data_IF_692662734685
#
_entry.id   IF_692662734685
#
_cell.length_a   1.000
_cell.length_b   1.000
_cell.length_c   1.000
_cell.angle_alpha   90.00
_cell.angle_beta   90.00
_cell.angle_gamma   90.00
#
_symmetry.space_group_name_H-M   'P 1'
#
loop_
_entity.id
_entity.type
_entity.pdbx_description
1 polymer ?
#
# COMPACT_ATOMS: atom_id res chain seq x y z
N UNK A 1 23.36 22.45 9.17
CA UNK A 1 23.16 23.03 8.37
C UNK A 1 23.72 23.43 7.17
N UNK A 2 25.12 24.12 7.53
CA UNK A 2 26.12 24.07 7.03
C UNK A 2 26.90 22.93 6.13
N UNK A 3 26.94 21.76 6.50
CA UNK A 3 27.26 20.11 5.80
C UNK A 3 26.48 19.73 4.43
N UNK A 4 24.98 20.37 4.49
CA UNK A 4 24.27 20.13 3.34
C UNK A 4 24.76 20.70 1.93
N UNK A 5 25.36 22.12 2.65
CA UNK A 5 25.92 22.92 1.03
C UNK A 5 27.21 22.42 0.38
N UNK A 6 27.50 21.11 0.62
CA UNK A 6 28.69 20.42 -0.41
C UNK A 6 28.01 19.35 -1.24
N UNK A 7 27.16 19.14 -1.26
CA UNK A 7 26.36 18.47 -2.59
C UNK A 7 26.10 19.48 -3.80
N UNK A 8 25.91 20.59 -3.55
CA UNK A 8 25.61 21.37 -4.95
C UNK A 8 26.47 21.50 -5.65
N UNK A 9 28.23 20.24 -5.85
CA UNK A 9 29.08 21.32 -6.73
C UNK A 9 29.68 20.06 -7.48
N UNK A 10 29.37 18.71 -7.02
CA UNK A 10 29.45 17.92 -8.60
C UNK A 10 28.31 18.57 -9.88
N UNK A 11 29.44 18.45 -10.96
CA UNK A 11 29.23 18.89 -11.95
C UNK A 11 27.99 18.13 -12.69
N UNK A 12 26.59 18.84 -12.94
CA UNK A 12 25.68 18.26 -13.63
C UNK A 12 25.78 17.04 -14.89
N UNK A 13 25.90 16.13 -14.17
CA UNK A 13 25.53 14.78 -15.18
C UNK A 13 24.60 15.29 -16.17
N UNK A 14 23.79 15.57 -17.00
CA UNK A 14 23.54 15.56 -18.20
C UNK A 14 21.97 15.18 -17.61
N UNK A 15 21.08 16.11 -18.16
CA UNK A 15 19.09 15.45 -17.48
C UNK A 15 19.39 13.74 -18.56
N UNK A 16 19.91 13.92 -19.30
CA UNK A 16 19.49 12.61 -20.23
C UNK A 16 20.05 11.34 -19.89
N UNK A 17 21.03 11.63 -19.58
CA UNK A 17 22.09 9.91 -19.01
C UNK A 17 21.16 9.82 -17.75
N UNK A 18 20.48 10.74 -16.40
CA UNK A 18 19.83 9.92 -15.33
C UNK A 18 18.39 9.83 -15.79
N UNK A 19 17.73 10.45 -17.49
CA UNK A 19 16.71 9.53 -17.83
C UNK A 19 17.11 8.31 -18.50
N UNK A 20 17.68 8.24 -19.16
CA UNK A 20 18.27 7.13 -19.91
C UNK A 20 18.60 5.99 -19.10
N UNK A 21 18.78 6.63 -17.65
CA UNK A 21 19.24 5.02 -16.68
C UNK A 21 17.84 5.04 -15.84
N UNK A 22 16.95 6.01 -15.63
CA UNK A 22 15.94 5.35 -15.48
C UNK A 22 15.27 4.64 -15.91
N UNK A 23 14.89 4.60 -17.34
CA UNK A 23 14.21 4.13 -18.30
C UNK A 23 14.92 2.07 -18.23
N UNK A 24 15.73 1.82 -18.10
CA UNK A 24 16.25 0.74 -17.89
C UNK A 24 16.27 0.27 -16.67
N UNK A 25 15.40 0.21 -15.66
CA UNK A 25 14.93 0.36 -14.65
C UNK A 25 13.40 -0.74 -14.92
N UNK A 26 13.66 -1.74 -15.37
CA UNK A 26 12.24 -2.79 -15.07
C UNK A 26 10.65 -2.00 -15.10
N UNK A 27 10.40 -0.86 -15.80
CA UNK A 27 8.88 -0.70 -16.19
C UNK A 27 8.57 -1.43 -17.18
N UNK A 28 7.56 -2.66 -16.64
CA UNK A 28 6.65 -3.57 -17.20
C UNK A 28 5.52 -2.82 -18.24
N UNK A 29 5.48 -2.79 -19.06
CA UNK A 29 4.65 -2.00 -20.06
C UNK A 29 3.26 -3.24 -19.48
N UNK A 30 2.66 -2.16 -19.03
CA UNK A 30 1.44 -3.75 -18.78
C UNK A 30 0.60 -3.85 -19.91
N UNK A 31 0.61 -3.55 -21.06
CA UNK A 31 -0.65 -3.58 -22.17
C UNK A 31 -0.22 -5.24 -23.13
N UNK A 32 0.81 -5.77 -22.73
CA UNK A 32 1.54 -6.64 -23.32
C UNK A 32 1.34 -8.46 -22.07
N UNK A 33 0.39 -9.44 -21.76
CA UNK A 33 -0.18 -10.20 -21.37
C UNK A 33 -1.14 -10.48 -21.07
N UNK A 34 -2.35 -10.99 -22.47
CA UNK A 34 -3.45 -11.92 -21.98
C UNK A 34 -3.18 -13.24 -20.95
N UNK A 35 -4.06 -13.55 -20.17
CA UNK A 35 -3.99 -14.80 -19.13
C UNK A 35 -4.47 -15.74 -20.13
N UNK A 36 -3.83 -17.08 -20.19
CA UNK A 36 -3.79 -18.57 -21.05
C UNK A 36 -3.74 -18.84 -19.48
N UNK A 37 -5.36 -19.95 -18.98
CA UNK A 37 -5.53 -20.43 -17.84
C UNK A 37 -6.80 -21.15 -17.83
N UNK A 38 -7.22 -22.04 -18.55
CA UNK A 38 -8.43 -22.56 -18.77
C UNK A 38 -8.91 -23.32 -17.43
N UNK A 39 -9.28 -22.91 -16.61
CA UNK A 39 -9.74 -23.93 -15.40
C UNK A 39 -11.26 -24.61 -14.97
N UNK A 40 -11.13 -25.84 -15.64
CA UNK A 40 -12.81 -26.33 -15.54
C UNK A 40 -13.85 -25.78 -14.65
N UNK A 41 -15.14 -25.38 -14.99
CA UNK A 41 -16.03 -25.16 -14.89
C UNK A 41 -17.02 -26.32 -13.80
N UNK A 42 -16.94 -26.45 -12.41
CA UNK A 42 -18.06 -27.39 -11.94
C UNK A 42 -19.25 -26.72 -12.26
N UNK A 43 -20.33 -27.37 -12.80
CA UNK A 43 -21.59 -27.18 -13.36
C UNK A 43 -22.29 -27.26 -11.92
N UNK A 44 -22.54 -26.44 -11.27
CA UNK A 44 -23.97 -26.94 -10.23
C UNK A 44 -25.32 -25.81 -10.96
N UNK A 45 -26.21 -26.83 -10.84
CA UNK A 45 -27.56 -26.35 -11.52
C UNK A 45 -27.82 -25.02 -10.90
N UNK A 46 -28.34 -24.18 -10.97
CA UNK A 46 -28.66 -22.51 -10.68
C UNK A 46 -30.10 -23.16 -10.72
N UNK A 47 -30.86 -22.85 -9.17
CA UNK A 47 -32.12 -22.68 -8.53
C UNK A 47 -31.90 -20.96 -8.91
N UNK A 48 -33.16 -20.94 -9.94
CA UNK A 48 -33.51 -19.08 -10.28
C UNK A 48 -34.09 -18.44 -9.00
N UNK A 49 -33.50 -17.91 -8.02
CA UNK A 49 -33.96 -17.34 -7.19
C UNK A 49 -34.34 -15.66 -7.80
N UNK A 50 -35.39 -15.70 -7.93
CA UNK A 50 -36.30 -14.24 -8.49
C UNK A 50 -35.46 -13.13 -7.34
N UNK A 51 -35.00 -12.40 -8.76
CA UNK A 51 -34.71 -10.76 -8.43
C UNK A 51 -35.73 -10.21 -7.74
N UNK A 52 -35.77 -10.40 -6.52
CA UNK A 52 -36.52 -9.14 -5.58
C UNK A 52 -35.18 -7.93 -5.17
N UNK A 53 -35.73 -6.90 -5.63
CA UNK A 53 -34.54 -5.71 -5.03
C UNK A 53 -35.17 -5.15 -3.67
N UNK A 54 -35.50 -6.39 -2.59
CA UNK A 54 -35.05 -6.35 -1.48
C UNK A 54 -34.29 -6.27 -0.72
N UNK A 55 -33.92 -5.07 0.11
CA UNK A 55 -32.63 -4.87 0.57
C UNK A 55 -31.28 -6.31 0.95
N UNK A 56 -30.27 -6.19 -0.02
CA UNK A 56 -28.88 -6.54 0.18
C UNK A 56 -28.53 -7.39 1.65
N UNK A 57 -29.26 -8.60 2.16
CA UNK A 57 -28.98 -8.65 3.49
C UNK A 57 -27.46 -9.54 3.49
N UNK A 58 -26.60 -9.27 4.13
CA UNK A 58 -25.15 -9.51 4.76
C UNK A 58 -25.18 -10.74 4.34
N UNK A 59 -26.13 -11.73 4.51
CA UNK A 59 -26.03 -13.59 4.49
C UNK A 59 -26.36 -13.97 2.78
N UNK A 60 -26.82 -13.15 2.17
CA UNK A 60 -26.90 -12.64 0.98
C UNK A 60 -25.81 -12.41 -0.11
N UNK A 61 -25.44 -11.53 0.46
CA UNK A 61 -23.88 -11.05 -0.30
C UNK A 61 -22.35 -11.79 -0.22
N UNK A 62 -22.75 -12.81 1.16
CA UNK A 62 -21.98 -13.66 1.10
C UNK A 62 -21.78 -14.57 0.16
N UNK A 63 -23.31 -15.36 0.58
CA UNK A 63 -23.74 -16.55 -0.57
C UNK A 63 -23.31 -15.97 -1.51
N UNK A 64 -23.16 -15.11 -2.08
CA UNK A 64 -23.00 -14.64 -3.76
C UNK A 64 -21.60 -14.41 -3.85
N UNK A 65 -21.06 -13.93 -3.09
CA UNK A 65 -19.39 -14.05 -3.23
C UNK A 65 -19.19 -15.50 -2.89
N UNK A 66 -19.29 -15.59 -2.24
CA UNK A 66 -19.15 -17.87 -1.71
C UNK A 66 -19.35 -18.37 -3.80
N UNK A 67 -20.31 -18.11 -4.08
CA UNK A 67 -20.68 -18.79 -4.93
C UNK A 67 -19.81 -18.79 -6.65
N UNK A 68 -19.50 -17.41 -6.25
CA UNK A 68 -18.19 -16.48 -7.65
C UNK A 68 -19.37 -15.78 -8.05
N UNK A 69 -20.34 -15.23 -7.64
CA UNK A 69 -20.64 -13.86 -8.17
C UNK A 69 -20.48 -12.99 -7.98
N UNK A 70 -20.37 -11.64 -8.63
CA UNK A 70 -19.92 -10.55 -8.83
C UNK A 70 -21.04 -9.60 -7.89
N UNK A 71 -20.32 -8.45 -6.85
CA UNK A 71 -21.28 -7.54 -6.37
C UNK A 71 -21.46 -6.35 -6.51
N UNK A 72 -22.55 -5.71 -6.87
CA UNK A 72 -22.45 -3.99 -7.33
C UNK A 72 -21.90 -3.22 -5.87
N UNK A 73 -21.30 -2.04 -6.72
CA UNK A 73 -20.12 -1.31 -5.56
C UNK A 73 -21.59 -0.72 -4.26
N UNK A 74 -22.77 -1.00 -4.69
CA UNK A 74 -23.85 -0.09 -3.85
C UNK A 74 -23.75 -1.62 -2.48
N UNK A 75 -23.80 -2.60 -3.32
CA UNK A 75 -24.04 -3.82 -1.80
C UNK A 75 -22.82 -3.99 -1.37
N UNK A 76 -21.13 -3.57 -2.18
CA UNK A 76 -20.10 -3.49 -1.20
C UNK A 76 -20.29 -2.36 0.06
N UNK A 77 -20.20 -1.39 -0.63
CA UNK A 77 -20.39 -0.46 0.42
C UNK A 77 -21.79 -0.11 1.09
N UNK A 78 -22.61 -0.73 1.04
CA UNK A 78 -23.71 -1.02 2.10
C UNK A 78 -23.29 -1.98 3.18
N UNK A 79 -22.49 -2.87 2.54
CA UNK A 79 -22.46 -4.11 3.37
C UNK A 79 -20.54 -3.20 4.44
N UNK A 80 -20.08 -2.77 4.03
CA UNK A 80 -18.90 -1.78 5.03
C UNK A 80 -19.55 -1.28 6.13
N UNK A 81 -20.38 -0.52 5.25
CA UNK A 81 -21.69 0.55 6.23
C UNK A 81 -22.28 -0.03 7.24
N UNK A 82 -22.70 -1.27 7.01
CA UNK A 82 -23.89 -2.20 8.10
C UNK A 82 -22.26 -2.67 9.00
N UNK A 83 -21.27 -3.27 8.73
CA UNK A 83 -20.38 -3.62 9.72
C UNK A 83 -19.61 -1.92 10.53
N UNK A 84 -19.44 -1.12 9.78
CA UNK A 84 -18.87 -0.09 10.70
C UNK A 84 -19.97 -0.11 11.63
N UNK A 85 -21.39 0.21 11.18
CA UNK A 85 -22.18 0.40 12.13
C UNK A 85 -22.88 -0.70 13.66
N UNK A 86 -21.77 -1.46 12.97
CA UNK A 86 -22.49 -2.95 14.31
C UNK A 86 -23.41 -4.07 13.53
N UNK A 87 -23.91 -3.71 13.04
CA UNK A 87 -25.00 -4.16 12.48
C UNK A 87 -24.79 -5.73 11.61
N UNK A 88 -23.79 -5.86 10.72
CA UNK A 88 -23.27 -6.45 10.65
C UNK A 88 -21.85 -7.12 11.60
N UNK A 89 -21.65 -8.50 11.99
CA UNK A 89 -21.08 -8.85 12.66
C UNK A 89 -20.02 -9.70 12.33
N UNK A 90 -18.90 -9.46 12.77
CA UNK A 90 -17.67 -10.02 12.91
C UNK A 90 -17.57 -11.29 12.42
N UNK A 91 -17.93 -12.04 12.42
CA UNK A 91 -18.45 -13.27 12.03
C UNK A 91 -18.86 -13.09 10.63
N UNK A 92 -19.74 -12.50 10.37
CA UNK A 92 -20.15 -12.26 9.07
C UNK A 92 -19.29 -11.73 7.65
N UNK A 93 -18.60 -10.67 8.35
CA UNK A 93 -17.36 -9.64 7.81
C UNK A 93 -16.13 -10.79 7.68
N UNK A 94 -16.02 -11.96 8.42
CA UNK A 94 -14.99 -13.57 8.25
C UNK A 94 -15.49 -14.21 7.50
N UNK A 95 -16.50 -14.69 7.24
CA UNK A 95 -17.22 -15.14 6.01
C UNK A 95 -16.88 -14.61 4.74
N UNK A 96 -17.74 -13.24 4.93
CA UNK A 96 -17.08 -12.61 3.49
C UNK A 96 -15.61 -12.17 3.00
N UNK A 97 -14.64 -11.90 3.83
CA UNK A 97 -13.44 -11.78 3.69
C UNK A 97 -12.68 -13.02 3.05
N UNK A 98 -12.95 -14.38 3.42
CA UNK A 98 -12.80 -16.09 3.31
C UNK A 98 -13.38 -15.97 1.67
N UNK A 99 -14.67 -15.67 1.39
CA UNK A 99 -15.45 -15.84 0.50
C UNK A 99 -14.55 -14.87 -0.97
N UNK A 100 -14.25 -13.74 -0.67
CA UNK A 100 -13.87 -13.12 -1.47
C UNK A 100 -11.74 -14.06 -1.55
N UNK A 101 -10.96 -14.35 -0.47
CA UNK A 101 -9.88 -15.06 -0.33
C UNK A 101 -10.05 -16.36 -1.52
N UNK A 102 -11.14 -16.75 -1.49
CA UNK A 102 -11.11 -17.89 -2.06
C UNK A 102 -11.56 -17.65 -4.18
N UNK A 103 -12.66 -16.86 -4.13
CA UNK A 103 -13.35 -16.36 -5.62
C UNK A 103 -13.12 -15.11 -6.13
N UNK A 104 -11.77 -14.09 -5.18
CA UNK A 104 -11.25 -13.25 -5.44
C UNK A 104 -12.53 -11.95 -5.45
N UNK A 105 -12.21 -10.51 -6.22
CA UNK A 105 -12.99 -9.49 -6.89
C UNK A 105 -12.72 -9.30 -8.16
N UNK A 106 -13.46 -8.88 -8.59
CA UNK A 106 -13.30 -7.78 -9.86
C UNK A 106 -12.33 -6.57 -9.69
N UNK A 107 -11.90 -5.72 -10.82
CA UNK A 107 -11.03 -4.75 -10.34
C UNK A 107 -12.47 -4.26 -9.92
N UNK A 108 -13.50 -3.66 -10.43
CA UNK A 108 -14.43 -2.90 -9.95
C UNK A 108 -14.51 -3.18 -8.85
N UNK A 109 -15.26 -4.39 -8.06
CA UNK A 109 -15.54 -4.70 -6.85
C UNK A 109 -14.42 -4.66 -5.93
N UNK A 110 -13.04 -4.52 -6.41
CA UNK A 110 -11.96 -3.78 -5.43
C UNK A 110 -12.03 -2.66 -5.34
N UNK A 111 -12.21 -1.57 -6.36
CA UNK A 111 -11.96 -0.28 -5.93
C UNK A 111 -13.15 0.12 -5.48
N UNK A 112 -14.71 -0.47 -5.63
CA UNK A 112 -15.36 -0.13 -4.68
C UNK A 112 -15.59 -0.41 -3.04
N UNK A 113 -14.83 -1.68 -3.05
CA UNK A 113 -14.25 -1.53 -1.45
C UNK A 113 -13.22 -0.84 -1.20
N UNK A 114 -12.62 -0.59 -1.79
CA UNK A 114 -11.41 0.44 -1.73
C UNK A 114 -12.15 2.35 -1.08
N UNK A 115 -12.99 2.28 -2.18
CA UNK A 115 -13.86 3.38 -2.09
C UNK A 115 -14.89 3.51 -0.56
N UNK A 116 -15.62 2.22 -0.16
CA UNK A 116 -15.66 2.21 0.74
C UNK A 116 -15.19 2.20 2.06
N UNK A 117 -13.70 1.48 2.33
CA UNK A 117 -13.01 1.89 3.01
C UNK A 117 -12.36 3.38 3.24
N UNK A 118 -11.95 3.87 2.20
CA UNK A 118 -11.80 5.70 2.36
C UNK A 118 -12.84 6.32 2.53
N UNK A 119 -14.06 6.17 2.24
CA UNK A 119 -15.57 6.91 2.83
C UNK A 119 -15.98 6.64 3.94
N UNK A 120 -15.43 5.67 4.72
CA UNK A 120 -15.57 5.07 6.09
C UNK A 120 -15.06 6.18 7.20
N UNK A 121 -14.00 7.47 6.68
CA UNK A 121 -13.28 8.06 7.48
C UNK A 121 -13.06 9.31 6.71
N UNK A 122 -11.87 9.70 7.59
CA UNK A 122 -11.61 11.28 6.93
C UNK A 122 -10.38 11.02 5.92
N UNK A 123 -10.69 11.87 5.10
CA UNK A 123 -9.29 11.89 4.00
C UNK A 123 -8.34 13.20 4.25
N UNK A 124 -7.32 13.35 4.14
CA UNK A 124 -6.20 14.83 5.08
C UNK A 124 -6.39 14.99 3.69
N UNK A 125 -6.39 16.64 4.18
CA UNK A 125 -6.17 17.94 3.54
C UNK A 125 -5.30 18.32 3.39
N UNK A 126 -4.42 17.78 2.40
CA UNK A 126 -2.81 18.74 2.32
C UNK A 126 -3.36 19.92 0.83
N UNK A 127 -4.30 20.74 0.63
CA UNK A 127 -4.45 21.68 -0.43
C UNK A 127 -3.47 23.03 0.01
N UNK A 128 -3.31 22.70 1.74
CA UNK A 128 -2.22 24.52 2.19
C UNK A 128 -1.28 23.58 1.82
N UNK A 129 -0.49 22.70 1.48
CA UNK A 129 0.98 22.07 1.31
C UNK A 129 1.21 22.50 0.22
N UNK A 130 2.10 23.33 -0.64
CA UNK A 130 2.45 23.93 -1.87
C UNK A 130 3.76 23.09 -2.38
N UNK A 131 3.24 22.41 -3.98
CA UNK A 131 3.85 21.76 -4.99
C UNK A 131 2.97 20.33 -4.87
N UNK A 132 3.57 19.24 -5.21
CA UNK A 132 3.53 17.74 -5.17
C UNK A 132 3.93 17.28 -4.31
N UNK A 133 2.86 16.45 -3.71
CA UNK A 133 2.95 15.06 -2.62
C UNK A 133 2.77 13.96 -3.71
N UNK A 134 3.65 13.37 -3.27
CA UNK A 134 4.42 11.70 -3.48
C UNK A 134 4.79 10.82 -2.27
N UNK A 135 3.78 10.00 -2.49
CA UNK A 135 4.38 8.57 -1.20
C UNK A 135 4.79 7.23 -2.29
N UNK A 136 5.52 6.41 -1.20
CA UNK A 136 5.67 5.24 -1.83
C UNK A 136 5.62 4.64 -0.22
N UNK A 137 5.03 3.35 -0.92
CA UNK A 137 4.65 2.11 -0.10
C UNK A 137 5.58 1.00 -0.59
N UNK A 138 5.48 0.27 0.59
CA UNK A 138 6.61 -1.19 -0.25
C UNK A 138 5.64 -1.88 0.46
N UNK A 139 5.31 -3.66 0.36
CA UNK A 139 4.95 -4.40 0.82
C UNK A 139 5.80 -4.99 1.26
N UNK A 140 6.89 -4.92 2.01
CA UNK A 140 7.41 -4.95 3.28
C UNK A 140 8.56 -6.36 2.35
N UNK A 141 9.06 -6.45 3.64
CA UNK A 141 10.58 -7.61 3.45
C UNK A 141 11.43 -7.47 4.61
N UNK A 142 12.22 -8.70 4.97
CA UNK A 142 13.57 -8.53 5.65
C UNK A 142 14.27 -7.48 6.06
N UNK A 143 14.00 -5.76 6.47
CA UNK A 143 15.26 -5.37 6.70
C UNK A 143 14.87 -4.14 5.30
N UNK A 144 13.79 -4.17 5.00
CA UNK A 144 13.28 -3.34 4.41
C UNK A 144 12.93 -1.93 5.03
N UNK A 145 14.34 -1.26 4.95
CA UNK A 145 14.13 0.46 5.31
C UNK A 145 14.12 1.46 4.22
N UNK A 146 13.76 1.63 3.25
CA UNK A 146 13.85 2.12 1.63
C UNK A 146 13.32 2.95 2.16
N UNK A 147 12.06 3.13 2.94
CA UNK A 147 11.20 4.55 3.28
C UNK A 147 11.59 5.58 4.13
N UNK A 148 12.80 5.47 5.29
CA UNK A 148 13.11 5.81 6.19
C UNK A 148 14.47 6.73 5.38
N UNK A 149 15.30 6.52 4.78
CA UNK A 149 16.36 7.72 3.77
C UNK A 149 15.38 8.01 2.47
N UNK A 150 14.50 7.38 1.93
CA UNK A 150 14.04 7.69 0.84
C UNK A 150 13.04 9.52 1.11
N UNK A 151 12.29 9.23 1.92
CA UNK A 151 11.14 10.46 2.49
C UNK A 151 12.59 11.89 2.49
N UNK A 152 13.19 11.77 3.56
CA UNK A 152 14.48 12.70 3.46
C UNK A 152 14.97 13.65 2.45
N UNK A 153 15.16 12.34 1.07
CA UNK A 153 16.16 12.64 -0.06
C UNK A 153 15.12 13.21 -0.83
N UNK A 154 13.78 12.85 -0.96
CA UNK A 154 12.63 13.84 -2.08
C UNK A 154 12.37 14.20 -1.48
N UNK A 155 12.39 14.79 -0.11
CA UNK A 155 11.78 15.84 0.40
C UNK A 155 12.75 17.32 -0.23
N UNK A 156 14.66 16.86 0.29
CA UNK A 156 15.48 17.88 -0.64
C UNK A 156 15.26 17.79 -1.79
N UNK A 157 14.46 17.06 -2.64
CA UNK A 157 14.69 17.70 -3.90
C UNK A 157 13.33 18.44 -4.57
N UNK A 158 12.37 18.34 -3.26
CA UNK A 158 11.51 19.70 -3.39
C UNK A 158 9.99 19.27 -3.79
N UNK A 159 10.07 17.60 -3.03
CA UNK A 159 8.90 16.98 -3.61
C UNK A 159 8.39 16.35 -2.10
N UNK A 160 6.77 17.21 -1.87
CA UNK A 160 6.54 16.67 -0.57
C UNK A 160 6.14 15.22 -0.22
N UNK A 161 6.72 15.07 1.02
CA UNK A 161 6.06 13.46 1.11
C UNK A 161 5.00 13.04 2.34
N UNK A 162 4.02 12.90 2.52
CA UNK A 162 3.06 12.72 3.00
C UNK A 162 3.01 11.12 3.81
N UNK A 163 3.78 10.49 3.90
CA UNK A 163 4.23 8.79 4.11
C UNK A 163 3.06 8.45 5.60
N UNK A 164 2.50 7.99 5.40
CA UNK A 164 1.48 6.92 5.88
C UNK A 164 1.87 5.54 6.16
N UNK A 165 2.62 4.92 7.06
CA UNK A 165 2.96 3.57 6.88
C UNK A 165 2.21 2.37 7.86
N UNK A 166 2.70 1.65 7.83
CA UNK A 166 2.61 0.02 8.73
C UNK A 166 3.12 0.34 9.34
N UNK A 167 2.94 -0.87 10.79
CA UNK A 167 3.44 -1.73 11.16
C UNK A 167 4.14 -3.18 11.03
N UNK A 168 5.10 -3.36 11.25
CA UNK A 168 5.86 -5.05 11.33
C UNK A 168 4.53 -6.20 10.81
N UNK A 169 4.48 -7.40 10.28
CA UNK A 169 3.95 -8.36 9.65
C UNK A 169 4.59 -9.43 9.53
N UNK A 170 3.87 -10.63 10.72
CA UNK A 170 4.83 -11.83 10.25
C UNK A 170 5.81 -11.61 10.39
N UNK A 171 7.01 -12.42 9.57
CA UNK A 171 8.18 -12.11 9.58
C UNK A 171 9.43 -10.91 9.33
N UNK A 172 8.26 -9.81 9.07
CA UNK A 172 8.97 -8.57 9.13
C UNK A 172 8.55 -7.19 9.90
N UNK A 173 10.13 -6.63 10.18
CA UNK A 173 9.62 -5.11 10.82
C UNK A 173 9.18 -3.97 10.04
N UNK A 174 7.99 -3.46 10.83
CA UNK A 174 7.61 -1.82 10.03
C UNK A 174 8.17 -1.34 10.30
N UNK A 175 8.01 0.06 9.31
CA UNK A 175 8.48 1.44 9.94
C UNK A 175 8.17 1.66 11.01
N UNK A 176 6.83 2.27 10.96
CA UNK A 176 6.77 2.24 12.65
C UNK A 176 7.22 2.16 13.58
N UNK A 177 7.48 0.54 13.95
CA UNK A 177 8.64 0.17 15.07
C UNK A 177 9.76 0.48 14.74
N UNK A 178 10.30 0.92 13.75
CA UNK A 178 11.62 1.12 13.43
C UNK A 178 11.50 2.83 13.59
N UNK A 179 10.67 3.34 13.25
CA UNK A 179 10.73 5.16 13.83
C UNK A 179 10.96 4.85 15.17
N UNK A 180 9.92 3.93 15.73
CA UNK A 180 9.61 4.17 17.49
C UNK A 180 10.73 4.11 18.21
N UNK A 181 12.44 3.59 17.78
CA UNK A 181 13.58 3.10 17.75
C UNK A 181 14.53 4.44 18.49
N UNK A 182 13.95 5.37 17.83
CA UNK A 182 14.61 6.76 17.81
C UNK A 182 13.60 7.37 19.43
N UNK A 183 14.47 7.96 19.96
CA UNK A 183 13.93 8.21 21.11
C UNK A 183 13.11 9.76 21.06
N UNK A 184 11.58 9.40 22.05
CA UNK A 184 10.92 10.81 21.34
C UNK A 184 10.21 10.92 20.25
N UNK A 185 10.37 9.96 19.18
CA UNK A 185 9.92 9.67 18.20
C UNK A 185 7.98 9.35 18.13
N UNK A 186 7.27 10.39 17.51
CA UNK A 186 5.80 10.40 17.76
C UNK A 186 5.24 9.85 16.89
N UNK A 187 4.97 8.49 16.00
CA UNK A 187 4.27 7.89 14.96
C UNK A 187 2.61 7.90 15.01
N UNK A 188 2.31 8.61 16.47
CA UNK A 188 0.61 8.71 15.92
C UNK A 188 0.91 10.15 15.72
N UNK A 189 0.00 10.71 15.06
CA UNK A 189 0.07 12.30 14.84
C UNK A 189 -1.38 12.65 14.14
N UNK A 190 -1.89 13.92 15.40
CA UNK A 190 -3.22 14.83 14.92
C UNK A 190 -3.01 14.75 13.56
N UNK A 191 -4.25 14.82 12.68
CA UNK A 191 -4.20 15.60 10.96
C UNK A 191 -3.67 16.65 10.86
N UNK A 192 -4.15 17.90 11.77
CA UNK A 192 -3.45 19.16 11.58
C UNK A 192 -1.50 19.35 11.90
N UNK A 193 -1.23 18.50 12.74
CA UNK A 193 0.13 18.16 13.59
C UNK A 193 0.88 17.48 12.35
N UNK A 194 0.24 16.94 11.36
CA UNK A 194 0.70 15.85 10.35
C UNK A 194 1.22 16.87 9.09
N UNK A 195 0.15 17.84 8.78
CA UNK A 195 0.29 18.34 8.07
C UNK A 195 0.98 19.37 7.68
N UNK A 196 1.09 20.00 9.27
CA UNK A 196 1.78 21.26 9.55
C UNK A 196 3.44 20.73 9.37
N UNK A 197 3.45 19.35 10.14
CA UNK A 197 5.19 19.18 10.09
C UNK A 197 5.35 18.93 8.19
N UNK A 198 4.48 18.17 7.62
CA UNK A 198 4.75 18.07 6.23
C UNK A 198 4.61 19.48 5.34
N UNK A 199 4.25 20.40 6.07
CA UNK A 199 4.60 22.05 5.54
C UNK A 199 5.99 22.24 5.47
N UNK A 200 6.45 22.01 6.70
CA UNK A 200 7.72 22.91 7.44
C UNK A 200 8.90 22.21 7.04
N UNK A 201 8.59 20.71 6.87
CA UNK A 201 9.93 19.97 7.03
C UNK A 201 10.03 19.24 5.59
N UNK A 202 9.21 19.22 4.74
CA UNK A 202 8.84 18.96 3.21
C UNK A 202 8.50 17.20 3.30
N UNK A 203 8.65 16.65 4.48
CA UNK A 203 8.08 15.16 4.69
C UNK A 203 7.39 14.76 5.97
N UNK A 204 6.75 13.93 5.99
CA UNK A 204 6.45 13.50 7.47
C UNK A 204 5.96 11.79 7.31
N UNK A 205 6.81 11.31 8.58
CA UNK A 205 6.10 10.14 8.24
C UNK A 205 5.42 9.49 10.06
N UNK A 206 4.57 8.59 9.26
CA UNK A 206 3.47 8.26 11.01
C UNK A 206 2.61 7.45 10.27
N UNK A 207 1.55 6.86 11.31
CA UNK A 207 0.94 5.68 11.15
C UNK A 207 -0.42 6.06 10.81
N UNK A 208 -1.39 5.33 10.45
CA UNK A 208 -2.56 5.52 9.88
C UNK A 208 -3.49 6.27 11.47
N UNK A 209 -4.01 7.38 11.77
CA UNK A 209 -4.97 7.87 12.51
C UNK A 209 -6.42 6.50 12.48
N UNK A 210 -6.76 6.73 13.57
CA UNK A 210 -8.12 6.16 14.22
C UNK A 210 -9.36 6.21 12.93
N UNK A 211 -9.33 7.91 12.43
CA UNK A 211 -10.31 8.19 11.80
C UNK A 211 -9.64 8.15 10.28
N UNK A 212 -9.10 7.44 9.95
CA UNK A 212 -8.02 7.21 8.42
C UNK A 212 -8.46 5.80 7.89
N UNK A 213 -9.64 6.26 7.47
CA UNK A 213 -10.32 4.45 6.92
C UNK A 213 -10.70 3.01 7.97
N UNK A 214 -11.04 3.40 8.82
CA UNK A 214 -11.24 2.79 9.70
C UNK A 214 -12.18 1.56 9.45
N UNK A 215 -12.73 1.20 8.73
CA UNK A 215 -13.12 0.24 7.92
C UNK A 215 -12.03 -0.79 7.54
N UNK A 216 -10.87 -0.46 6.73
CA UNK A 216 -9.62 -1.18 6.95
C UNK A 216 -9.13 -1.80 7.89
N UNK A 217 -8.96 -0.94 8.86
CA UNK A 217 -8.10 -1.06 10.13
C UNK A 217 -9.24 -2.59 11.02
N UNK A 218 -10.37 -2.12 11.22
CA UNK A 218 -11.32 -3.37 11.95
C UNK A 218 -11.50 -5.03 10.50
N UNK A 219 -11.40 -4.22 9.28
CA UNK A 219 -11.75 -5.73 8.45
C UNK A 219 -10.28 -6.38 8.30
N UNK A 220 -8.97 -5.64 8.84
CA UNK A 220 -7.46 -5.80 8.48
C UNK A 220 -7.37 -6.71 10.45
N UNK A 221 -7.90 -6.19 11.04
CA UNK A 221 -7.26 -7.42 12.80
C UNK A 221 -8.48 -8.51 12.45
N UNK A 222 -9.44 -8.45 11.39
CA UNK A 222 -9.94 -10.37 11.31
C UNK A 222 -9.79 -10.75 9.99
N UNK A 223 -9.08 -10.25 9.74
CA UNK A 223 -8.01 -10.97 8.13
C UNK A 223 -6.62 -11.82 8.70
N UNK A 224 -6.25 -10.76 9.82
CA UNK A 224 -4.98 -11.61 10.47
C UNK A 224 -5.23 -12.44 11.19
N UNK A 225 -6.32 -12.75 11.74
CA UNK A 225 -6.94 -13.70 12.81
C UNK A 225 -7.53 -15.04 11.68
N UNK A 226 -7.83 -14.55 10.41
CA UNK A 226 -9.17 -16.09 9.70
C UNK A 226 -7.98 -16.29 8.75
N UNK A 227 -6.87 -15.99 8.53
CA UNK A 227 -5.63 -16.35 7.38
C UNK A 227 -6.55 -15.83 6.36
N UNK A 228 -6.78 -14.56 6.00
CA UNK A 228 -7.16 -14.18 4.98
C UNK A 228 -6.35 -13.06 4.25
N UNK A 229 -5.20 -12.73 4.70
CA UNK A 229 -3.81 -11.42 4.14
C UNK A 229 -3.83 -11.90 3.46
N UNK A 230 -3.58 -13.09 2.76
CA UNK A 230 -2.46 -12.90 1.30
C UNK A 230 -3.54 -12.58 0.00
N UNK A 231 -4.59 -12.31 0.27
CA UNK A 231 -5.59 -12.13 -0.47
C UNK A 231 -5.28 -11.08 -1.25
N UNK A 232 -5.35 -10.95 -2.59
CA UNK A 232 -4.81 -10.04 -3.80
C UNK A 232 -5.81 -8.60 -3.36
N UNK A 233 -6.88 -9.05 -3.91
CA UNK A 233 -7.81 -7.91 -3.82
C UNK A 233 -8.04 -6.89 -2.42
N UNK A 234 -7.91 -8.29 -1.60
CA UNK A 234 -8.14 -7.19 -0.03
C UNK A 234 -6.48 -6.66 0.08
N UNK A 235 -5.37 -6.93 -0.76
CA UNK A 235 -4.08 -6.29 -0.16
C UNK A 235 -4.28 -5.02 -0.41
N UNK A 236 -4.83 -4.77 -2.42
CA UNK A 236 -4.82 -3.85 -3.01
C UNK A 236 -5.55 -2.98 -2.38
N UNK A 237 -6.90 -3.57 -1.83
CA UNK A 237 -8.35 -2.36 -1.26
C UNK A 237 -7.37 -1.42 0.24
N UNK A 238 -7.01 -2.71 0.99
CA UNK A 238 -5.65 -2.13 2.36
C UNK A 238 -4.70 -1.23 1.89
N UNK A 239 -4.05 -1.16 1.18
CA UNK A 239 -3.23 -0.49 0.48
C UNK A 239 -3.80 1.10 -0.05
N UNK A 240 -4.85 0.91 -1.04
CA UNK A 240 -4.99 1.94 -1.73
C UNK A 240 -6.15 2.38 -0.56
N UNK A 241 -6.97 2.22 0.13
CA UNK A 241 -7.87 2.97 0.84
C UNK A 241 -6.46 4.12 1.50
N UNK A 242 -5.93 3.50 2.44
CA UNK A 242 -4.62 4.09 2.95
C UNK A 242 -4.25 5.72 1.97
N UNK A 243 -3.49 5.43 1.20
CA UNK A 243 -2.87 6.01 0.19
C UNK A 243 -3.86 7.01 -0.92
N UNK A 244 -5.00 6.82 -0.59
CA UNK A 244 -6.43 7.68 -1.21
C UNK A 244 -6.70 8.35 0.15
N UNK A 245 -6.93 8.05 0.92
CA UNK A 245 -7.37 8.68 2.56
C UNK A 245 -6.25 9.73 2.62
N UNK A 246 -4.93 9.55 2.31
CA UNK A 246 -3.60 10.50 2.94
C UNK A 246 -3.89 11.55 1.83
N UNK A 247 -4.00 11.68 0.77
CA UNK A 247 -4.45 12.95 -0.44
C UNK A 247 -3.41 12.87 -1.00
N UNK A 248 -2.12 11.87 -1.30
CA UNK A 248 -1.05 12.19 -2.02
C UNK A 248 -1.31 12.50 -3.74
N UNK A 249 -0.79 13.02 -4.64
CA UNK A 249 -1.06 13.42 -6.17
C UNK A 249 -0.81 12.33 -6.70
N UNK A 250 0.33 11.97 -5.90
CA UNK A 250 0.74 9.95 -6.43
C UNK A 250 1.21 9.30 -5.84
N UNK A 251 1.61 8.09 -6.23
CA UNK A 251 2.07 6.88 -5.24
C UNK A 251 2.94 5.81 -6.20
N UNK A 252 3.97 5.63 -5.42
CA UNK A 252 5.13 4.69 -6.13
C UNK A 252 4.92 3.40 -5.18
N UNK A 253 4.28 2.35 -5.56
CA UNK A 253 4.34 1.13 -4.84
C UNK A 253 6.04 0.03 -5.25
N UNK A 254 6.32 -0.64 -3.89
CA UNK A 254 7.89 -0.79 -4.33
C UNK A 254 6.95 -2.31 -3.78
N UNK A 255 6.79 -3.37 -4.54
CA UNK A 255 6.46 -4.56 -4.44
C UNK A 255 7.66 -5.65 -4.52
N UNK A 256 7.72 -6.23 -3.29
CA UNK A 256 8.61 -6.93 -3.08
C UNK A 256 8.66 -8.21 -3.02
N UNK A 257 9.72 -9.29 -3.88
CA UNK A 257 9.47 -11.12 -3.70
C UNK A 257 10.45 -11.47 -3.73
N UNK A 258 10.11 -12.65 -3.47
CA UNK A 258 11.76 -13.32 -2.90
C UNK A 258 11.17 -14.50 -1.32
N UNK A 259 12.31 -14.82 -1.01
CA UNK A 259 11.88 -15.42 0.38
C UNK A 259 11.80 -14.71 1.70
N UNK A 260 12.67 -13.12 1.26
CA UNK A 260 12.22 -12.07 2.50
C UNK A 260 11.00 -11.56 2.22
N UNK A 261 10.48 -11.64 1.22
CA UNK A 261 8.63 -11.12 1.12
C UNK A 261 7.73 -11.60 1.64
N UNK A 262 6.42 -11.19 1.19
CA UNK A 262 5.44 -11.76 0.86
C UNK A 262 4.73 -12.65 -0.37
N UNK A 263 5.70 -11.85 -1.43
CA UNK A 263 5.48 -12.65 -2.82
C UNK A 263 6.37 -13.20 -2.52
N UNK A 264 6.27 -14.64 -3.44
CA UNK A 264 7.39 -15.55 -2.91
C UNK A 264 8.36 -15.56 -4.25
N UNK A 265 7.37 -15.07 -5.31
CA UNK A 265 8.36 -14.75 -6.64
C UNK A 265 7.54 -13.79 -7.47
N UNK A 266 8.59 -13.55 -8.75
CA UNK A 266 8.20 -12.39 -9.38
C UNK A 266 7.07 -12.50 -9.90
N UNK A 267 6.68 -13.66 -10.33
CA UNK A 267 5.08 -13.55 -11.72
C UNK A 267 4.11 -12.97 -10.14
N UNK A 268 3.46 -13.46 -9.16
CA UNK A 268 3.03 -13.08 -8.22
C UNK A 268 3.00 -11.67 -7.75
N UNK A 269 4.49 -11.08 -7.89
CA UNK A 269 4.66 -9.62 -7.57
C UNK A 269 4.17 -8.96 -8.44
N UNK A 270 4.29 -9.52 -9.68
CA UNK A 270 3.55 -8.57 -10.74
C UNK A 270 2.13 -8.63 -11.04
N UNK A 271 1.54 -9.70 -10.43
CA UNK A 271 0.01 -10.12 -10.55
C UNK A 271 -0.49 -8.66 -9.70
N UNK A 272 0.16 -8.77 -8.13
CA UNK A 272 -0.17 -7.80 -7.63
C UNK A 272 0.08 -6.37 -7.81
N UNK A 273 1.43 -6.18 -8.46
CA UNK A 273 1.39 -4.86 -9.09
C UNK A 273 0.62 -4.52 -10.16
N UNK A 274 0.14 -5.17 -11.07
CA UNK A 274 -0.68 -5.34 -12.29
C UNK A 274 -2.00 -5.09 -11.63
N UNK A 275 -2.74 -5.34 -10.56
CA UNK A 275 -3.97 -4.94 -9.33
C UNK A 275 -3.49 -3.53 -8.65
N UNK A 276 -2.61 -3.21 -8.64
CA UNK A 276 -2.97 -2.17 -7.84
C UNK A 276 -2.63 -1.12 -8.98
N UNK A 277 -2.42 -1.59 -9.96
CA UNK A 277 -2.12 -0.16 -10.93
C UNK A 277 -3.46 -0.04 -11.77
N UNK A 278 -3.87 -0.60 -12.19
CA UNK A 278 -5.75 -0.91 -12.41
C UNK A 278 -6.51 -0.56 -11.79
N UNK A 279 -6.50 -0.90 -10.14
CA UNK A 279 -7.39 -0.65 -8.96
C UNK A 279 -7.31 1.14 -9.13
N UNK A 280 -5.88 1.46 -9.13
CA UNK A 280 -5.29 2.52 -9.00
C UNK A 280 -5.88 3.84 -9.74
N UNK A 281 -5.99 3.17 -11.08
CA UNK A 281 -6.71 4.09 -12.03
C UNK A 281 -8.32 4.23 -11.77
N UNK A 282 -8.63 3.29 -11.42
CA UNK A 282 -10.19 3.31 -11.05
C UNK A 282 -10.39 4.68 -10.02
N UNK A 283 -9.44 4.73 -9.06
CA UNK A 283 -9.51 5.74 -8.43
C UNK A 283 -9.02 7.18 -8.35
N UNK A 284 -8.62 7.18 -9.80
CA UNK A 284 -7.83 8.19 -10.25
C UNK A 284 -6.61 8.78 -9.62
N UNK A 285 -5.65 7.94 -8.92
CA UNK A 285 -4.38 8.03 -8.08
C UNK A 285 -3.36 7.69 -9.17
N UNK A 286 -2.52 8.34 -9.43
CA UNK A 286 -0.83 8.24 -10.58
C UNK A 286 -0.58 7.45 -9.83
N UNK A 287 -0.20 6.55 -10.02
CA UNK A 287 0.60 4.93 -9.45
C UNK A 287 1.80 4.87 -10.63
N UNK A 288 2.95 4.13 -9.88
CA UNK A 288 3.82 3.11 -10.70
C UNK A 288 4.43 2.47 -9.51
N UNK A 289 4.57 1.55 -9.92
CA UNK A 289 4.90 -0.40 -9.47
C UNK A 289 6.34 -0.37 -9.63
N UNK A 290 7.38 -0.36 -9.06
CA UNK A 290 8.71 -1.13 -8.80
C UNK A 290 8.05 -2.63 -8.41
N UNK A 291 9.06 -3.37 -8.91
CA UNK A 291 9.80 -4.60 -8.65
C UNK A 291 10.66 -5.08 -7.94
N UNK A 292 10.96 -5.29 -6.86
CA UNK A 292 12.51 -5.62 -6.23
C UNK A 292 13.07 -6.60 -5.25
N UNK A 293 13.74 -7.10 -5.73
CA UNK A 293 14.25 -8.49 -4.98
C UNK A 293 14.29 -8.39 -3.47
N UNK A 294 13.54 -9.63 -2.78
CA UNK A 294 14.13 -9.60 -1.21
C UNK A 294 14.33 -11.16 -0.86
N UNK A 295 15.14 -11.84 -2.10
CA UNK A 295 15.88 -12.99 -1.62
C UNK A 295 17.15 -13.23 -0.70
N UNK A 296 17.34 -11.46 -0.57
CA UNK A 296 18.26 -11.00 0.58
C UNK A 296 17.90 -10.37 1.33
N UNK A 297 18.06 -10.62 2.63
CA UNK A 297 17.92 -9.31 3.89
C UNK A 297 18.61 -7.93 3.05
N UNK A 298 17.55 -6.89 3.09
CA UNK A 298 18.18 -6.00 2.21
C UNK A 298 19.28 -4.73 3.34
N UNK A 299 20.44 -4.60 2.88
CA UNK A 299 21.44 -3.88 3.78
C UNK A 299 22.40 -5.40 4.52
N UNK A 300 22.51 -4.55 5.58
CA UNK A 300 24.11 -4.98 6.36
C UNK A 300 23.34 -4.99 8.16
N UNK A 301 21.70 -4.40 8.27
CA UNK A 301 21.72 -4.17 9.87
C UNK A 301 20.57 -4.82 9.96
N UNK A 302 20.11 -5.54 10.54
CA UNK A 302 18.24 -6.21 9.96
C UNK A 302 17.64 -6.32 12.29
N UNK A 303 16.69 -4.90 11.80
CA UNK A 303 16.60 -4.72 13.56
C UNK A 303 16.13 -3.42 14.11
N UNK A 304 15.16 -2.64 14.38
CA UNK A 304 14.80 -1.77 14.63
C UNK A 304 15.50 -0.55 14.85
N UNK A 305 16.46 -0.59 15.89
CA UNK A 305 17.15 0.47 15.96
C UNK A 305 18.48 0.12 14.81
N UNK A 306 19.08 -0.84 14.58
CA UNK A 306 19.72 -0.69 13.80
C UNK A 306 19.71 -0.64 12.19
N UNK A 307 17.94 -0.44 11.76
CA UNK A 307 17.97 0.07 10.91
C UNK A 307 17.77 0.97 10.59
N UNK A 308 17.66 2.20 11.20
CA UNK A 308 17.35 3.31 11.35
C UNK A 308 18.99 3.36 11.38
N UNK A 309 20.17 3.23 12.22
CA UNK A 309 21.31 3.64 12.29
C UNK A 309 21.75 3.53 11.06
N UNK A 310 21.49 2.47 10.03
CA UNK A 310 22.16 1.80 8.91
C UNK A 310 21.16 3.59 7.49
N UNK A 311 20.48 3.31 7.62
CA UNK A 311 19.24 4.33 7.18
C UNK A 311 20.39 5.91 7.58
N UNK A 312 20.79 6.12 8.79
CA UNK A 312 21.09 7.71 8.68
C UNK A 312 22.52 7.52 8.22
N UNK A 313 23.33 5.90 8.56
CA UNK A 313 24.72 5.56 7.64
C UNK A 313 24.71 5.93 6.46
N UNK A 314 23.46 5.74 5.38
CA UNK A 314 23.03 5.83 4.05
C UNK A 314 22.85 7.65 3.93
N UNK A 315 22.31 8.70 4.30
CA UNK A 315 22.17 9.72 4.39
C UNK A 315 23.68 10.36 4.58
N UNK A 316 24.02 10.04 5.54
CA UNK A 316 25.40 10.65 5.17
C UNK A 316 26.55 10.16 4.44
N UNK A 317 26.42 9.74 3.71
CA UNK A 317 27.60 9.14 2.87
C UNK A 317 28.26 7.77 2.66
N UNK A 318 27.59 7.13 3.91
CA UNK A 318 27.94 5.60 3.80
C UNK A 318 26.93 4.64 3.25
N UNK A 319 26.29 3.59 3.97
CA UNK A 319 25.46 2.90 4.07
C UNK A 319 25.74 1.66 2.62
N UNK A 320 25.19 0.73 2.99
CA UNK A 320 25.51 -1.01 2.05
C UNK A 320 25.02 0.05 0.51
N UNK A 321 25.50 -0.82 -0.32
CA UNK A 321 25.98 -0.83 -1.60
C UNK A 321 24.06 -0.67 -2.50
N UNK A 322 23.63 -1.92 -1.79
CA UNK A 322 22.03 -2.61 -2.34
C UNK A 322 21.07 -1.82 -1.95
N UNK A 323 21.29 -0.99 -0.47
CA UNK A 323 20.60 0.16 0.11
C UNK A 323 20.65 0.99 -0.93
N UNK A 324 21.84 1.75 -0.91
CA UNK A 324 21.99 2.86 -1.58
C UNK A 324 20.99 3.12 -2.94
N UNK A 325 21.66 1.96 -3.90
CA UNK A 325 20.89 1.68 -5.13
C UNK A 325 19.43 1.41 -5.48
N UNK A 326 18.80 0.56 -4.50
CA UNK A 326 17.33 0.88 -4.81
C UNK A 326 16.84 2.38 -3.46
N UNK A 327 17.30 2.77 -2.91
CA UNK A 327 16.86 4.16 -2.38
C UNK A 327 17.04 5.36 -3.66
N UNK A 328 17.78 5.18 -4.57
CA UNK A 328 18.41 6.07 -5.50
C UNK A 328 17.63 5.60 -7.08
N UNK A 329 16.96 4.72 -7.07
CA UNK A 329 15.97 4.01 -8.29
C UNK A 329 14.69 4.85 -8.21
#
# INVERSE_FOLDING_TARGET
>A
VEKISRWNTASPESESSVRQRLTEVWSIDVAAAAPTGNTPAMNVSRSSDSDDPGESTPRRLIARKRDGGELSSRDIESFVRSFLAGETADYQMSAFLMAVYFQGMSGDETAALTRAMVDSGIRLDLSSVPGIKVDKHSTGGVGDKVSIPLAPLVAACGVFVPMISGRGLGHTGGTLDKLEAIPGFRTRLPADEFVRILSEVGYVMGGQSADLAPADRRMYALRDVTATVESIPLIVSSILSKKVAEGADGLIMDVKFGRGAFMPDIDQAATLGRELDRVGTLLGLKLRVFLTDMDKPLGRKIGNALEIAESIDLLTGGGPPDLKEITLA
#
